data_IF_534869741803
#
_entry.id   IF_534869741803
#
_cell.length_a   1.000
_cell.length_b   1.000
_cell.length_c   1.000
_cell.angle_alpha   90.00
_cell.angle_beta   90.00
_cell.angle_gamma   90.00
#
_symmetry.space_group_name_H-M   'P 1'
#
loop_
_entity.id
_entity.type
_entity.pdbx_description
1 polymer ?
#
# COMPACT_ATOMS: atom_id res chain seq x y z
N UNK A 1 -20.74 25.72 -63.30
CA UNK A 1 -21.80 25.37 -62.40
C UNK A 1 -21.14 24.02 -62.00
N UNK A 2 -20.36 23.83 -60.98
CA UNK A 2 -20.11 21.83 -60.68
C UNK A 2 -20.05 21.97 -59.51
N UNK A 3 -21.36 21.55 -59.24
CA UNK A 3 -22.02 20.80 -57.88
C UNK A 3 -21.83 19.71 -57.75
N UNK A 4 -20.65 18.60 -58.29
CA UNK A 4 -19.70 17.60 -57.83
C UNK A 4 -18.52 17.40 -57.07
N UNK A 5 -18.23 18.55 -57.12
CA UNK A 5 -16.73 18.82 -56.04
C UNK A 5 -17.00 18.82 -54.17
N UNK A 6 -18.27 18.89 -53.86
CA UNK A 6 -18.41 19.29 -52.51
C UNK A 6 -18.83 17.74 -51.51
N UNK A 7 -19.11 16.95 -52.10
CA UNK A 7 -19.55 15.59 -51.47
C UNK A 7 -18.54 15.10 -51.75
N UNK A 8 -17.50 14.70 -52.22
CA UNK A 8 -16.73 13.46 -51.94
C UNK A 8 -15.04 14.61 -51.05
N UNK A 9 -15.12 15.67 -50.53
CA UNK A 9 -13.78 15.82 -49.33
C UNK A 9 -14.93 15.83 -48.19
N UNK A 10 -16.28 15.70 -47.98
CA UNK A 10 -17.16 15.12 -46.77
C UNK A 10 -17.16 13.37 -46.53
N UNK A 11 -16.46 12.47 -47.66
CA UNK A 11 -16.60 11.17 -47.03
C UNK A 11 -14.99 10.74 -46.81
N UNK A 12 -13.99 11.46 -46.83
CA UNK A 12 -12.81 10.94 -46.73
C UNK A 12 -12.55 11.27 -45.18
N UNK A 13 -13.09 12.69 -44.48
CA UNK A 13 -12.95 12.54 -43.25
C UNK A 13 -13.15 12.10 -42.45
N UNK A 14 -14.62 10.51 -42.72
CA UNK A 14 -15.26 9.78 -41.57
C UNK A 14 -13.92 8.48 -41.58
N UNK A 15 -12.44 8.45 -42.40
CA UNK A 15 -11.87 7.73 -42.17
C UNK A 15 -10.71 7.25 -41.39
N UNK A 16 -10.37 8.77 -40.74
CA UNK A 16 -9.30 8.80 -40.17
C UNK A 16 -9.82 8.04 -38.80
N UNK A 17 -8.44 6.97 -38.95
CA UNK A 17 -8.60 6.34 -37.17
C UNK A 17 -9.03 7.51 -35.97
N UNK A 18 -9.82 7.24 -34.95
CA UNK A 18 -10.28 8.43 -34.09
C UNK A 18 -9.12 7.86 -33.04
N UNK A 19 -8.36 8.50 -32.87
CA UNK A 19 -6.80 8.74 -31.92
C UNK A 19 -7.87 9.17 -30.68
N UNK A 20 -8.06 8.24 -29.81
CA UNK A 20 -8.44 8.13 -28.77
C UNK A 20 -7.21 8.54 -27.55
N UNK A 21 -7.02 9.89 -27.51
CA UNK A 21 -6.24 10.53 -26.09
C UNK A 21 -6.74 9.83 -25.13
N UNK A 22 -6.82 8.41 -24.37
CA UNK A 22 -7.26 8.07 -23.05
C UNK A 22 -6.47 9.04 -22.31
N UNK A 23 -7.09 10.11 -21.46
CA UNK A 23 -6.65 10.56 -20.35
C UNK A 23 -6.68 9.55 -19.20
N UNK A 24 -5.74 8.81 -18.96
CA UNK A 24 -5.38 7.64 -17.48
C UNK A 24 -5.52 8.54 -16.45
N UNK A 25 -6.77 8.42 -15.83
CA UNK A 25 -6.68 9.38 -14.45
C UNK A 25 -5.59 8.59 -13.72
N UNK A 26 -4.39 9.42 -13.02
CA UNK A 26 -3.72 8.98 -12.11
C UNK A 26 -4.14 7.85 -11.54
N UNK A 27 -3.35 6.98 -11.80
CA UNK A 27 -3.74 5.77 -10.54
C UNK A 27 -3.93 5.47 -9.38
N UNK A 28 -4.93 5.32 -8.98
CA UNK A 28 -5.43 5.29 -7.84
C UNK A 28 -4.40 4.96 -6.72
N UNK A 29 -3.40 5.78 -5.72
CA UNK A 29 -2.24 5.57 -5.15
C UNK A 29 -3.25 4.92 -3.99
N UNK A 30 -2.88 3.63 -4.28
CA UNK A 30 -3.11 2.23 -2.76
C UNK A 30 -3.14 3.16 -1.75
N UNK A 31 -3.59 2.95 -0.71
CA UNK A 31 -3.16 3.06 0.90
C UNK A 31 -2.02 2.94 1.17
N UNK A 32 -2.12 1.43 0.85
CA UNK A 32 -0.65 0.64 1.35
C UNK A 32 0.31 0.94 0.77
N UNK A 33 0.76 1.38 -0.03
CA UNK A 33 1.60 2.27 -0.88
C UNK A 33 2.09 3.41 -0.47
N UNK A 34 1.12 4.12 0.84
CA UNK A 34 1.68 4.98 1.69
C UNK A 34 2.81 4.95 2.31
N UNK A 35 3.45 3.44 2.80
CA UNK A 35 4.06 3.26 3.62
C UNK A 35 5.74 3.39 3.01
N UNK A 36 5.85 3.94 1.63
CA UNK A 36 7.31 4.17 1.67
C UNK A 36 7.43 5.62 0.93
N UNK A 37 6.33 6.69 1.60
CA UNK A 37 7.04 7.93 1.23
C UNK A 37 7.23 8.81 2.91
N UNK A 38 8.65 8.66 2.56
CA UNK A 38 9.30 9.29 4.11
C UNK A 38 9.75 10.73 3.26
N UNK A 39 10.09 11.29 4.02
CA UNK A 39 11.04 12.78 4.15
C UNK A 39 11.98 12.16 3.17
N UNK A 40 12.13 13.01 2.31
CA UNK A 40 13.34 12.56 1.42
C UNK A 40 13.48 13.91 -0.15
N UNK A 41 14.91 13.48 -0.54
CA UNK A 41 14.46 14.13 -1.73
C UNK A 41 14.51 13.57 -3.20
N UNK A 42 13.71 13.96 -3.59
CA UNK A 42 13.38 12.58 -4.94
C UNK A 42 13.64 13.24 -6.26
N UNK A 43 13.73 12.40 -7.34
CA UNK A 43 13.92 12.97 -8.47
C UNK A 43 12.60 12.96 -9.21
N UNK A 44 12.46 13.69 -10.06
CA UNK A 44 11.13 14.27 -10.83
C UNK A 44 11.35 14.81 -12.26
N UNK A 45 10.79 13.84 -12.74
CA UNK A 45 11.18 13.68 -14.37
C UNK A 45 9.92 14.69 -14.94
N UNK A 46 10.11 15.99 -15.62
CA UNK A 46 9.24 16.96 -16.26
C UNK A 46 9.56 16.86 -17.61
N UNK A 47 8.36 16.46 -18.42
CA UNK A 47 8.50 16.12 -19.58
C UNK A 47 7.68 17.48 -20.36
N UNK A 48 8.27 18.18 -21.34
CA UNK A 48 7.62 19.30 -21.93
C UNK A 48 7.86 19.47 -23.23
N UNK A 49 6.66 19.53 -23.82
CA UNK A 49 6.30 19.28 -25.08
C UNK A 49 6.55 20.80 -26.02
N UNK A 50 7.35 21.09 -26.56
CA UNK A 50 7.67 22.62 -27.92
C UNK A 50 7.08 22.52 -28.65
N UNK A 51 6.32 23.07 -29.12
CA UNK A 51 5.04 23.21 -30.09
C UNK A 51 6.21 24.30 -31.21
N UNK A 52 6.90 24.51 -31.20
CA UNK A 52 7.49 25.61 -32.19
C UNK A 52 9.23 24.69 -32.69
N UNK A 53 9.46 23.80 -31.99
CA UNK A 53 10.52 22.75 -32.13
C UNK A 53 10.22 21.68 -32.61
N UNK A 54 9.02 20.92 -32.33
CA UNK A 54 8.16 19.95 -32.75
C UNK A 54 8.69 18.81 -31.48
N UNK A 55 9.58 19.42 -30.62
CA UNK A 55 10.73 18.52 -29.61
C UNK A 55 10.44 18.57 -28.38
N UNK A 56 10.02 16.97 -27.80
CA UNK A 56 9.55 17.07 -26.14
C UNK A 56 10.97 16.70 -25.60
N UNK A 57 11.35 17.94 -24.96
CA UNK A 57 12.25 18.11 -23.84
C UNK A 57 12.10 17.88 -22.46
N UNK A 58 13.33 17.06 -21.80
CA UNK A 58 13.10 16.16 -20.93
C UNK A 58 14.12 16.87 -19.59
N UNK A 59 13.67 17.29 -18.54
CA UNK A 59 14.28 17.97 -17.60
C UNK A 59 13.94 16.94 -16.03
N UNK A 60 15.31 16.55 -15.49
CA UNK A 60 15.00 16.04 -14.50
C UNK A 60 15.45 17.41 -12.93
N UNK A 61 13.93 17.21 -11.87
CA UNK A 61 14.15 18.19 -11.11
C UNK A 61 14.37 17.44 -9.78
N UNK A 62 15.14 17.61 -8.98
CA UNK A 62 14.84 17.40 -6.89
C UNK A 62 13.70 17.45 -6.59
N UNK A 63 12.84 17.03 -5.62
CA UNK A 63 11.94 17.71 -4.90
C UNK A 63 11.90 17.23 -3.59
N UNK A 64 12.50 18.07 -2.23
CA UNK A 64 12.41 17.65 -1.24
C UNK A 64 10.92 16.93 -0.76
N UNK A 65 10.41 16.19 0.16
CA UNK A 65 9.11 15.98 0.49
C UNK A 65 9.40 15.91 2.51
N UNK A 66 8.39 17.14 2.80
CA UNK A 66 8.80 17.02 4.17
C UNK A 66 7.86 16.43 5.52
N UNK A 67 8.01 16.28 6.36
CA UNK A 67 7.46 15.56 7.59
C UNK A 67 7.32 16.61 8.78
N UNK A 68 6.58 16.69 9.66
CA UNK A 68 6.09 17.50 10.65
C UNK A 68 7.95 17.76 11.72
N UNK A 69 8.55 16.41 11.24
CA UNK A 69 9.57 16.33 12.28
C UNK A 69 11.03 16.60 11.24
N UNK A 70 10.59 16.74 10.02
CA UNK A 70 11.86 17.26 9.34
C UNK A 70 12.44 17.96 9.27
N UNK A 71 13.86 17.93 9.75
CA UNK A 71 14.81 19.56 9.38
C UNK A 71 15.73 19.55 8.49
N UNK A 72 15.56 20.44 7.41
CA UNK A 72 17.19 20.61 6.78
C UNK A 72 18.01 21.80 7.30
N UNK A 73 18.69 21.50 6.81
CA UNK A 73 20.21 22.38 6.77
C UNK A 73 20.66 22.41 5.40
N UNK A 74 20.22 24.17 5.15
CA UNK A 74 21.12 24.21 4.02
C UNK A 74 22.15 24.90 3.83
N UNK A 75 22.93 25.02 4.97
CA UNK A 75 24.39 25.41 4.57
C UNK A 75 25.38 23.69 4.93
N UNK A 76 24.99 22.56 5.51
CA UNK A 76 25.28 21.42 5.16
C UNK A 76 25.00 21.08 3.82
N UNK A 77 23.61 21.40 3.31
CA UNK A 77 23.23 20.49 2.24
C UNK A 77 22.35 19.14 2.86
N UNK A 78 21.99 18.93 3.91
CA UNK A 78 21.44 17.90 4.14
C UNK A 78 20.16 18.20 4.68
N UNK A 79 19.08 16.98 4.90
CA UNK A 79 17.95 16.93 5.36
C UNK A 79 18.10 15.25 6.27
N UNK A 80 17.38 16.03 7.82
CA UNK A 80 17.04 14.43 8.48
C UNK A 80 15.93 14.19 9.16
N UNK A 81 15.58 13.20 9.18
CA UNK A 81 13.98 13.23 10.24
C UNK A 81 13.99 12.08 10.66
N UNK A 82 13.38 12.05 11.66
CA UNK A 82 13.10 10.47 12.57
C UNK A 82 11.31 11.08 13.34
N UNK A 83 10.97 9.77 13.80
CA UNK A 83 9.87 9.61 14.15
C UNK A 83 9.80 9.29 15.85
N UNK A 84 8.56 10.12 16.40
CA UNK A 84 9.07 9.55 17.89
C UNK A 84 8.19 8.21 18.37
N UNK A 85 8.86 7.56 19.29
CA UNK A 85 8.98 6.05 19.78
C UNK A 85 8.00 5.69 20.99
N UNK A 86 7.36 4.75 21.04
CA UNK A 86 6.55 4.56 22.47
C UNK A 86 7.01 2.81 22.37
N UNK A 87 7.62 2.78 23.26
CA UNK A 87 8.15 1.01 23.91
C UNK A 87 8.01 0.88 25.31
N UNK A 88 8.03 -0.48 25.64
CA UNK A 88 8.30 -1.13 26.90
C UNK A 88 8.53 -0.25 28.17
N UNK A 89 8.82 -0.44 29.08
CA UNK A 89 8.99 0.52 30.41
C UNK A 89 10.75 -0.36 30.15
N UNK A 90 11.38 0.30 30.96
CA UNK A 90 13.15 -0.20 31.10
C UNK A 90 13.74 -0.33 29.78
N UNK A 91 13.09 0.03 28.28
CA UNK A 91 13.76 -0.58 27.08
C UNK A 91 15.03 0.44 26.88
N UNK A 92 14.91 2.12 26.81
CA UNK A 92 15.63 2.50 26.07
C UNK A 92 17.10 2.97 26.37
N UNK A 93 17.15 2.67 27.22
CA UNK A 93 18.53 2.49 28.46
C UNK A 93 19.82 1.63 27.56
N UNK A 94 19.01 0.34 27.28
CA UNK A 94 19.34 -0.73 26.73
C UNK A 94 19.64 -0.32 25.05
N UNK A 95 19.08 0.48 24.38
CA UNK A 95 19.81 0.11 23.06
C UNK A 95 20.58 0.84 22.49
N UNK A 96 21.10 -0.04 21.57
CA UNK A 96 22.22 0.67 20.49
C UNK A 96 22.51 1.57 19.83
N UNK A 97 22.59 2.33 19.07
CA UNK A 97 22.57 3.39 18.52
C UNK A 97 21.89 2.87 17.22
N UNK A 98 22.38 1.66 16.48
CA UNK A 98 21.58 1.49 15.26
C UNK A 98 19.77 0.91 15.76
N UNK A 99 19.57 0.50 16.78
CA UNK A 99 18.64 0.52 17.46
C UNK A 99 17.42 1.36 17.48
N UNK A 100 18.57 2.72 18.40
CA UNK A 100 17.58 3.59 18.33
C UNK A 100 17.36 4.28 16.93
N UNK A 101 17.99 4.22 15.95
CA UNK A 101 18.21 4.83 14.61
C UNK A 101 16.86 3.82 14.26
N UNK A 102 17.01 2.65 13.99
CA UNK A 102 15.98 1.77 13.11
C UNK A 102 14.26 1.87 13.93
N UNK A 103 14.60 2.03 15.54
CA UNK A 103 13.04 2.34 16.10
C UNK A 103 12.25 3.78 15.84
N UNK A 104 12.93 4.38 15.77
CA UNK A 104 12.58 6.31 15.02
C UNK A 104 12.63 5.98 13.63
N UNK A 105 12.95 5.35 12.93
CA UNK A 105 13.18 5.24 11.70
C UNK A 105 13.85 6.39 10.91
N UNK A 106 14.74 6.75 11.67
CA UNK A 106 15.92 7.79 11.55
C UNK A 106 17.00 7.71 10.03
N UNK A 107 16.60 8.95 9.53
CA UNK A 107 16.94 8.92 8.17
C UNK A 107 17.81 10.64 7.65
N UNK A 108 19.04 10.60 7.21
CA UNK A 108 19.10 11.40 6.38
C UNK A 108 20.00 11.50 5.05
N UNK A 109 19.78 12.60 4.67
CA UNK A 109 19.86 12.57 2.69
C UNK A 109 20.65 14.22 2.38
N UNK A 110 21.05 14.03 1.46
CA UNK A 110 21.52 15.16 0.47
C UNK A 110 20.06 16.01 -0.11
N UNK A 111 20.18 17.21 0.18
CA UNK A 111 18.90 18.10 -0.47
C UNK A 111 19.38 18.11 -2.04
N UNK A 112 20.69 17.87 -2.14
CA UNK A 112 20.57 18.14 -3.78
C UNK A 112 20.31 16.89 -4.65
N UNK A 113 20.68 16.04 -3.96
CA UNK A 113 20.34 14.99 -4.91
C UNK A 113 19.30 13.34 -4.45
N UNK A 114 19.38 13.75 -2.85
CA UNK A 114 18.37 12.63 -2.29
C UNK A 114 19.30 11.64 -2.02
N UNK A 115 20.81 11.52 -1.99
CA UNK A 115 21.39 10.39 -1.74
C UNK A 115 21.72 10.56 -0.08
N UNK A 116 21.81 9.08 0.44
CA UNK A 116 22.15 8.82 1.43
C UNK A 116 23.18 9.02 2.55
N UNK A 117 23.22 10.13 3.99
CA UNK A 117 23.85 10.39 4.48
C UNK A 117 23.32 9.48 5.79
N UNK A 118 24.94 9.34 6.70
CA UNK A 118 24.85 8.68 7.47
C UNK A 118 24.29 9.55 9.02
N UNK A 119 24.45 8.95 9.54
CA UNK A 119 23.75 9.49 11.27
C UNK A 119 25.08 8.67 12.17
N UNK A 120 25.85 9.55 12.30
CA UNK A 120 27.36 9.52 13.24
C UNK A 120 26.83 9.14 14.63
N UNK A 121 25.88 9.58 15.16
CA UNK A 121 25.59 9.79 16.37
C UNK A 121 23.99 9.95 16.85
N UNK A 122 23.62 9.32 17.99
CA UNK A 122 22.63 8.92 18.55
C UNK A 122 22.84 9.58 20.37
N UNK A 123 21.85 10.59 20.46
CA UNK A 123 22.42 10.88 22.12
C UNK A 123 21.57 10.62 22.80
N UNK A 124 20.99 10.10 23.62
CA UNK A 124 19.99 9.51 24.48
C UNK A 124 19.83 10.60 26.02
N UNK A 125 19.09 11.34 26.24
CA UNK A 125 18.88 12.19 27.47
C UNK A 125 17.55 11.85 28.11
N UNK A 126 17.44 11.24 29.65
CA UNK A 126 16.47 11.07 30.23
C UNK A 126 15.52 12.55 31.00
N UNK A 127 14.34 12.72 30.22
CA UNK A 127 13.67 14.31 30.08
C UNK A 127 12.70 14.15 31.46
N UNK A 128 12.39 13.01 32.37
CA UNK A 128 11.76 12.59 32.90
C UNK A 128 10.85 11.81 33.25
N UNK A 129 10.15 11.36 34.42
CA UNK A 129 8.66 10.17 34.33
C UNK A 129 8.26 9.60 35.27
N UNK A 130 7.68 8.47 35.56
CA UNK A 130 6.98 8.05 36.71
C UNK A 130 8.08 6.82 37.35
N UNK A 131 7.49 6.01 38.30
CA UNK A 131 8.31 4.53 38.44
C UNK A 131 7.78 3.68 37.01
N UNK A 132 7.03 3.76 36.18
CA UNK A 132 6.33 2.46 35.44
C UNK A 132 6.53 3.70 33.95
N UNK A 133 6.99 4.64 33.81
CA UNK A 133 7.15 5.48 32.49
C UNK A 133 8.21 6.24 32.91
N UNK A 134 8.59 6.15 31.17
CA UNK A 134 10.17 7.20 31.24
C UNK A 134 9.64 8.05 30.09
N UNK A 135 10.44 9.34 30.21
CA UNK A 135 10.66 10.18 29.12
C UNK A 135 11.54 10.38 28.45
N UNK A 136 12.41 9.83 27.14
CA UNK A 136 13.41 10.22 26.85
C UNK A 136 14.05 11.06 25.39
N UNK A 137 14.69 12.28 25.70
CA UNK A 137 14.85 12.76 24.32
C UNK A 137 15.78 12.08 23.54
N UNK A 138 15.85 11.55 22.46
CA UNK A 138 17.07 11.22 21.29
C UNK A 138 17.12 12.05 20.40
N UNK A 139 18.39 12.42 20.59
CA UNK A 139 19.35 13.27 19.16
C UNK A 139 20.03 12.54 18.57
N UNK A 140 19.59 13.08 17.33
CA UNK A 140 19.93 12.11 15.68
C UNK A 140 21.36 13.75 15.25
N UNK A 141 22.82 13.08 14.89
CA UNK A 141 22.96 13.97 14.42
C UNK A 141 24.16 13.20 13.01
N UNK A 142 24.69 13.72 11.97
CA UNK A 142 25.18 13.55 11.01
C UNK A 142 26.72 13.85 11.28
N UNK A 143 27.62 13.79 10.67
CA UNK A 143 29.16 14.33 10.30
C UNK A 143 28.98 16.02 10.22
N UNK A 144 28.22 15.85 9.28
CA UNK A 144 27.94 18.08 8.69
C UNK A 144 27.30 18.57 10.58
N UNK A 145 27.00 18.28 11.21
CA UNK A 145 26.21 18.69 12.34
C UNK A 145 24.87 18.86 12.13
N UNK A 146 24.22 18.54 11.06
CA UNK A 146 23.03 18.71 11.53
C UNK A 146 22.09 17.47 12.24
N UNK A 147 21.26 18.15 13.18
CA UNK A 147 20.70 17.37 14.07
C UNK A 147 19.22 17.41 13.65
N UNK A 148 18.58 16.03 14.85
CA UNK A 148 16.80 16.34 14.91
C UNK A 148 16.61 15.58 16.31
N UNK A 149 15.74 15.70 16.72
CA UNK A 149 15.07 15.36 18.39
C UNK A 149 13.95 15.00 18.55
N UNK A 150 14.22 13.66 19.07
CA UNK A 150 12.40 13.30 18.81
C UNK A 150 12.24 12.39 20.10
N UNK A 151 10.88 12.13 20.65
CA UNK A 151 10.83 11.74 22.10
C UNK A 151 10.70 10.15 21.84
N UNK A 152 11.11 9.53 22.92
CA UNK A 152 11.33 7.90 23.29
C UNK A 152 10.31 8.06 24.44
N UNK A 153 9.25 7.35 24.60
CA UNK A 153 8.01 7.17 25.32
C UNK A 153 8.42 6.05 26.30
N UNK A 154 8.56 5.93 27.10
CA UNK A 154 8.23 4.31 28.06
C UNK A 154 7.29 4.04 28.79
N UNK A 155 6.54 3.29 28.15
CA UNK A 155 5.27 3.18 29.28
C UNK A 155 4.96 1.83 29.45
N UNK A 156 3.87 1.60 30.40
CA UNK A 156 3.85 -0.23 30.68
C UNK A 156 2.98 -0.93 29.72
N UNK A 157 3.41 -2.12 29.51
CA UNK A 157 2.06 -2.85 28.64
C UNK A 157 0.68 -2.62 29.41
N UNK A 158 0.09 -1.70 29.21
CA UNK A 158 -1.65 -2.17 29.47
C UNK A 158 -2.42 -3.53 28.97
N UNK A 159 -1.93 -3.89 29.89
CA UNK A 159 -2.58 -5.24 29.88
C UNK A 159 -4.08 -4.99 30.48
N UNK A 160 -4.64 -5.02 29.11
CA UNK A 160 -6.32 -5.79 29.41
C UNK A 160 -6.29 -6.54 30.13
N UNK A 161 -6.55 -7.06 30.93
CA UNK A 161 -7.48 -7.99 32.40
C UNK A 161 -8.89 -8.31 31.18
N UNK A 162 -8.97 -8.76 30.40
CA UNK A 162 -10.52 -9.87 30.34
C UNK A 162 -10.40 -11.17 30.33
N UNK A 163 -11.59 -10.90 31.52
CA UNK A 163 -11.69 -12.79 32.03
C UNK A 163 -10.13 -13.69 32.36
N UNK A 164 -9.34 -13.23 32.68
CA UNK A 164 -8.18 -14.04 33.62
C UNK A 164 -7.22 -14.13 32.19
N UNK A 165 -7.38 -13.86 31.23
CA UNK A 165 -6.15 -14.04 30.08
C UNK A 165 -5.37 -12.51 29.96
N UNK A 166 -3.86 -12.75 30.10
CA UNK A 166 -3.26 -11.57 29.40
C UNK A 166 -3.14 -11.12 27.94
N UNK A 167 -3.69 -10.72 27.14
CA UNK A 167 -3.69 -10.03 25.98
C UNK A 167 -2.57 -9.16 25.77
N UNK A 168 -1.61 -9.36 24.84
CA UNK A 168 -0.32 -8.58 24.72
C UNK A 168 -1.25 -7.52 23.25
N UNK A 169 -0.71 -6.20 23.42
CA UNK A 169 -1.32 -5.43 22.04
C UNK A 169 -0.41 -6.04 21.10
N UNK A 170 -0.14 -7.14 20.03
CA UNK A 170 0.41 -7.18 18.85
C UNK A 170 -0.47 -6.80 17.66
N UNK A 171 -0.09 -5.84 16.87
CA UNK A 171 -0.51 -5.67 16.00
C UNK A 171 -1.71 -6.26 15.62
N UNK A 172 -2.82 -5.71 15.20
CA UNK A 172 -4.14 -6.36 13.70
C UNK A 172 -3.50 -7.30 12.62
N UNK A 173 -3.06 -8.95 13.21
CA UNK A 173 -3.02 -9.59 12.67
C UNK A 173 -3.80 -10.44 12.31
N UNK A 174 -4.83 -10.64 12.11
CA UNK A 174 -5.79 -11.35 11.94
C UNK A 174 -5.28 -12.84 11.52
N UNK A 175 -4.69 -13.73 12.49
CA UNK A 175 -4.77 -14.99 12.48
C UNK A 175 -4.93 -15.67 11.41
N UNK A 176 -4.57 -16.42 10.86
CA UNK A 176 -4.58 -17.75 9.67
C UNK A 176 -6.20 -18.36 9.93
N UNK A 177 -6.22 -18.58 11.52
CA UNK A 177 -7.21 -19.10 12.05
C UNK A 177 -8.95 -18.81 11.51
N UNK A 178 -9.15 -17.42 11.75
CA UNK A 178 -10.29 -17.02 11.25
C UNK A 178 -10.67 -17.50 9.93
N UNK A 179 -9.64 -17.36 8.87
CA UNK A 179 -9.78 -17.95 7.24
C UNK A 179 -10.41 -19.31 7.00
N UNK A 180 -9.83 -19.93 8.33
CA UNK A 180 -9.93 -21.60 8.35
C UNK A 180 -11.51 -21.57 8.02
N UNK A 181 -12.18 -21.25 9.28
CA UNK A 181 -13.54 -21.62 9.74
C UNK A 181 -14.34 -20.69 8.33
N UNK A 182 -13.95 -19.76 7.98
CA UNK A 182 -14.60 -19.12 6.76
C UNK A 182 -14.92 -19.51 5.66
N UNK A 183 -13.28 -20.38 5.48
CA UNK A 183 -13.34 -21.54 4.59
C UNK A 183 -14.64 -22.67 4.30
N UNK A 184 -14.33 -22.90 5.53
CA UNK A 184 -15.49 -24.14 5.87
C UNK A 184 -16.64 -23.96 5.46
N UNK A 185 -16.96 -22.72 6.21
CA UNK A 185 -18.44 -22.33 6.23
C UNK A 185 -18.90 -21.45 4.85
N UNK A 186 -18.15 -21.37 3.74
CA UNK A 186 -18.32 -20.92 2.29
C UNK A 186 -18.52 -22.65 1.57
N UNK A 187 -17.41 -23.49 2.21
CA UNK A 187 -17.79 -24.71 1.68
C UNK A 187 -19.06 -26.04 1.71
N UNK A 188 -19.40 -25.56 2.94
CA UNK A 188 -20.21 -26.23 3.45
C UNK A 188 -21.83 -26.11 2.79
N UNK A 189 -22.00 -24.30 3.08
CA UNK A 189 -23.21 -23.52 2.30
C UNK A 189 -22.92 -23.65 1.17
N UNK A 190 -22.13 -23.54 0.13
CA UNK A 190 -22.15 -23.82 -1.11
C UNK A 190 -22.13 -24.63 -2.22
N UNK A 191 -20.85 -25.38 -1.46
CA UNK A 191 -20.46 -26.54 -2.65
C UNK A 191 -21.34 -27.66 -2.42
N UNK A 192 -21.77 -28.09 -0.85
CA UNK A 192 -22.83 -29.24 -0.43
C UNK A 192 -24.14 -29.02 -1.63
N UNK A 193 -24.80 -27.81 -1.33
CA UNK A 193 -26.20 -27.69 -2.31
C UNK A 193 -25.89 -28.33 -3.23
N UNK A 194 -25.17 -27.28 -3.97
CA UNK A 194 -24.40 -27.44 -5.50
C UNK A 194 -24.71 -28.69 -5.75
N UNK A 195 -23.40 -29.82 -5.27
CA UNK A 195 -23.56 -31.08 -5.32
C UNK A 195 -24.97 -32.08 -4.97
N UNK A 196 -25.59 -31.47 -4.35
CA UNK A 196 -27.16 -32.02 -4.02
C UNK A 196 -28.04 -31.97 -5.48
N UNK A 197 -28.16 -30.35 -5.44
CA UNK A 197 -28.62 -29.95 -6.96
C UNK A 197 -28.29 -31.37 -8.11
N UNK A 198 -27.05 -31.11 -8.69
CA UNK A 198 -26.63 -31.73 -9.72
C UNK A 198 -27.13 -33.15 -9.64
N UNK A 199 -27.13 -33.90 -8.74
CA UNK A 199 -27.48 -35.23 -8.00
C UNK A 199 -28.54 -35.43 -8.50
N UNK A 200 -29.71 -34.56 -7.79
CA UNK A 200 -31.07 -34.06 -8.41
C UNK A 200 -31.54 -34.30 -9.77
N UNK A 201 -30.88 -33.53 -10.19
CA UNK A 201 -31.12 -33.14 -11.99
C UNK A 201 -30.84 -34.51 -12.71
N UNK A 202 -29.29 -35.10 -12.39
CA UNK A 202 -29.00 -36.90 -12.77
C UNK A 202 -29.83 -37.80 -12.64
N UNK A 203 -30.54 -37.76 -11.30
CA UNK A 203 -31.85 -38.59 -11.20
C UNK A 203 -32.70 -38.65 -12.32
N UNK A 204 -33.37 -37.04 -12.11
CA UNK A 204 -34.16 -36.70 -12.79
C UNK A 204 -33.98 -37.20 -14.46
N UNK A 205 -33.08 -36.94 -15.06
CA UNK A 205 -32.86 -37.42 -16.25
C UNK A 205 -32.63 -38.70 -16.62
N UNK A 206 -32.34 -39.57 -15.35
CA UNK A 206 -32.24 -40.88 -15.70
C UNK A 206 -33.46 -41.32 -15.47
N UNK A 207 -34.81 -40.74 -14.55
CA UNK A 207 -36.05 -40.81 -15.38
C UNK A 207 -36.85 -40.95 -16.48
N UNK A 208 -36.44 -39.63 -16.80
CA UNK A 208 -36.79 -38.70 -17.94
C UNK A 208 -36.62 -39.88 -19.54
N UNK A 209 -35.26 -40.72 -19.27
CA UNK A 209 -34.48 -41.58 -20.44
C UNK A 209 -35.70 -43.06 -20.42
N UNK A 210 -35.76 -43.30 -18.85
CA UNK A 210 -37.21 -44.53 -18.66
C UNK A 210 -38.09 -44.62 -19.38
N UNK A 211 -39.22 -43.31 -18.73
CA UNK A 211 -40.25 -43.26 -19.42
C UNK A 211 -40.46 -42.94 -20.75
N UNK A 212 -39.39 -41.98 -21.44
CA UNK A 212 -39.30 -41.91 -23.11
C UNK A 212 -39.06 -43.73 -23.48
N UNK A 213 -38.24 -44.85 -23.29
CA UNK A 213 -38.34 -46.04 -23.52
C UNK A 213 -39.49 -46.47 -23.26
N UNK A 214 -40.40 -46.37 -22.52
CA UNK A 214 -41.58 -47.35 -22.22
C UNK A 214 -42.96 -46.47 -23.03
N UNK A 215 -42.63 -45.64 -23.02
CA UNK A 215 -43.68 -44.53 -24.38
C UNK A 215 -43.24 -45.07 -25.61
N UNK A 216 -42.12 -45.26 -26.22
CA UNK A 216 -41.66 -45.48 -27.48
C UNK A 216 -41.82 -47.26 -27.66
N UNK A 217 -41.85 -47.84 -26.70
CA UNK A 217 -42.23 -49.04 -26.85
C UNK A 217 -43.77 -50.09 -26.61
N UNK A 218 -44.51 -48.69 -26.07
CA UNK A 218 -46.01 -48.88 -26.19
C UNK A 218 -46.74 -48.40 -27.54
N UNK A 219 -46.30 -47.37 -27.63
CA UNK A 219 -46.36 -46.88 -28.93
C UNK A 219 -46.49 -47.85 -30.08
N UNK A 220 -44.89 -48.47 -30.51
CA UNK A 220 -44.51 -49.72 -31.05
C UNK A 220 -45.67 -51.06 -31.41
N UNK A 221 -46.24 -51.18 -30.43
CA UNK A 221 -47.13 -52.45 -29.96
C UNK A 221 -48.33 -51.80 -29.97
N UNK A 222 -48.91 -50.30 -30.46
CA UNK A 222 -50.06 -50.26 -30.95
C UNK A 222 -50.38 -50.21 -32.63
N UNK A 223 -49.31 -50.70 -33.03
CA UNK A 223 -49.20 -50.52 -34.70
C UNK A 223 -48.86 -52.18 -35.25
#
# INVERSE_FOLDING_TARGET
MSRIGIVLVAVLLLLLPSVSASAQAPDTVNADDLSEYRAGTYPVQIKYYDEASGQTLEKIVYMTVYYPNTITDADSNEGIDAMDVLLDADVVKGLSQQELIAKAQAKAWRLSDGSAVEITEAIVEYVGGSADSGQYSVTFRTAAGTTNTVTFLEAPHSQILVQNETYIADSLSMSNQVMDWVYLAVFVFVFIPIVLIVAALVRMMVLVRKTKRLLYTEYNREI
#
